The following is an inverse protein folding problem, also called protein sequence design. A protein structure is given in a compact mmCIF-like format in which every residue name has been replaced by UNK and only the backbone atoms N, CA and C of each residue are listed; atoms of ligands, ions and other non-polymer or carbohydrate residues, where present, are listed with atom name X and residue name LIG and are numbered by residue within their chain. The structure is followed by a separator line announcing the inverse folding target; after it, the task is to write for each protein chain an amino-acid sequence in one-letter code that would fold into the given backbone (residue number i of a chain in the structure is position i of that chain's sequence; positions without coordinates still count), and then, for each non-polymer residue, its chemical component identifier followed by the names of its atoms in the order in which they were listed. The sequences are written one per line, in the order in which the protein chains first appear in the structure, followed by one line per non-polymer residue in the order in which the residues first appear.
data_IF_739093001582
#
_entry.id   IF_739093001582
#
_cell.length_a   1.000
_cell.length_b   1.000
_cell.length_c   1.000
_cell.angle_alpha   90.00
_cell.angle_beta   90.00
_cell.angle_gamma   90.00
#
_symmetry.space_group_name_H-M   'P 1'
#
loop_
_entity.id
_entity.type
_entity.pdbx_description
1 polymer ?
#
# COMPACT_ATOMS: atom_id res chain seq x y z
N UNK A 1 5.66 10.07 -3.71
CA UNK A 1 5.30 11.75 -3.81
C UNK A 1 3.78 11.64 -4.30
N UNK A 2 3.06 11.82 -3.44
CA UNK A 2 1.66 11.27 -3.42
C UNK A 2 1.38 13.46 -3.37
N UNK A 3 1.19 13.85 -4.45
CA UNK A 3 0.67 15.30 -4.83
C UNK A 3 -0.85 15.58 -5.73
N UNK A 4 -1.61 13.87 -5.46
CA UNK A 4 -2.75 13.78 -5.82
C UNK A 4 -3.52 13.05 -5.03
N UNK A 5 -4.73 12.53 -4.73
CA UNK A 5 -5.43 11.49 -4.42
C UNK A 5 -5.54 10.40 -5.61
N UNK A 6 -4.97 9.35 -4.68
CA UNK A 6 -4.68 8.21 -5.74
C UNK A 6 -6.42 7.70 -5.84
N UNK A 7 -6.45 6.74 -6.99
CA UNK A 7 -7.68 6.26 -7.54
C UNK A 7 -7.44 4.86 -6.86
N UNK A 8 -8.61 3.91 -6.43
CA UNK A 8 -8.64 2.74 -6.27
C UNK A 8 -8.09 2.12 -7.69
N UNK A 9 -7.40 1.35 -7.10
CA UNK A 9 -6.48 -0.01 -8.01
C UNK A 9 -4.97 0.53 -8.54
N UNK A 10 -4.77 2.11 -8.00
CA UNK A 10 -3.60 2.42 -8.05
C UNK A 10 -2.71 1.96 -7.19
N UNK A 11 -1.63 1.46 -7.72
CA UNK A 11 -0.01 0.93 -6.51
C UNK A 11 1.16 1.64 -7.11
N UNK A 12 1.04 2.07 -5.47
CA UNK A 12 2.28 3.22 -5.05
C UNK A 12 3.44 1.84 -4.85
N UNK A 13 4.81 2.05 -5.14
CA UNK A 13 6.08 1.78 -4.13
C UNK A 13 6.51 3.18 -3.22
N UNK A 14 6.66 2.58 -1.57
CA UNK A 14 7.10 2.87 -1.21
C UNK A 14 8.26 2.27 -0.20
N UNK A 15 9.61 2.88 -0.33
CA UNK A 15 10.21 1.97 0.66
C UNK A 15 10.38 0.27 -0.28
N UNK A 16 10.36 -0.64 0.70
CA UNK A 16 9.97 -2.18 0.80
C UNK A 16 8.78 -2.28 0.24
N UNK A 17 7.56 -1.49 0.56
CA UNK A 17 6.62 -1.76 0.55
C UNK A 17 6.31 -1.67 -0.94
N UNK A 18 4.83 -2.58 -1.57
CA UNK A 18 4.28 -1.85 -2.36
C UNK A 18 2.47 -2.00 -1.71
N UNK A 19 1.92 -0.35 -1.93
CA UNK A 19 0.90 0.05 -1.81
C UNK A 19 0.13 -0.32 -3.04
N UNK A 20 -1.31 -0.93 -2.48
CA UNK A 20 -2.35 -0.87 -3.49
C UNK A 20 -3.43 -0.58 -3.43
N UNK A 21 -4.03 0.46 -3.65
CA UNK A 21 -5.22 1.34 -3.12
C UNK A 21 -6.35 0.34 -3.41
N UNK A 22 -7.20 -0.05 -2.93
CA UNK A 22 -8.37 -0.58 -3.13
C UNK A 22 -9.72 -0.14 -3.04
N UNK A 23 -9.57 0.74 -2.12
CA UNK A 23 -10.71 1.71 -2.18
C UNK A 23 -10.28 3.20 -1.67
N UNK A 24 -10.41 4.21 -2.60
CA UNK A 24 -10.88 5.73 -1.57
C UNK A 24 -11.89 6.17 -2.65
N UNK A 25 -11.79 7.43 -1.88
CA UNK A 25 -12.82 8.15 -1.76
C UNK A 25 -12.38 9.65 -2.55
N UNK A 26 -12.42 11.22 -2.51
CA UNK A 26 -12.52 12.30 -3.41
C UNK A 26 -11.66 12.95 -2.39
N UNK A 27 -11.57 12.30 -1.44
CA UNK A 27 -10.66 13.23 0.31
C UNK A 27 -9.75 11.76 1.27
N UNK A 28 -10.02 11.24 0.62
CA UNK A 28 -8.97 9.53 1.54
C UNK A 28 -9.30 8.25 1.14
N UNK A 29 -8.00 7.80 1.06
CA UNK A 29 -8.19 6.21 1.11
C UNK A 29 -8.82 5.19 2.59
N UNK A 30 -9.59 5.03 2.00
CA UNK A 30 -10.10 4.26 2.81
C UNK A 30 -9.87 2.49 3.22
N UNK A 31 -9.39 1.93 2.54
CA UNK A 31 -9.18 0.88 2.15
C UNK A 31 -7.39 -0.01 1.32
N UNK A 32 -6.08 -0.33 1.82
CA UNK A 32 -4.92 -0.26 1.02
C UNK A 32 -4.24 -1.57 1.12
N UNK A 33 -3.98 -2.56 0.44
CA UNK A 33 -3.34 -3.62 0.36
C UNK A 33 -2.16 -3.15 0.43
N UNK A 34 -1.26 -3.85 1.28
CA UNK A 34 0.35 -3.49 1.79
C UNK A 34 0.93 -5.08 1.40
N UNK A 35 1.95 -4.81 0.77
CA UNK A 35 2.72 -6.03 0.16
C UNK A 35 4.24 -5.69 0.57
N UNK A 36 5.37 -6.53 1.30
CA UNK A 36 6.34 -6.15 1.11
C UNK A 36 7.19 -7.18 0.28
N UNK A 37 8.00 -5.79 -0.37
CA UNK A 37 8.52 -6.05 -1.60
C UNK A 37 9.81 -6.78 -1.16
N UNK A 38 9.70 -8.32 -0.30
CA UNK A 38 10.99 -9.12 -0.28
C UNK A 38 11.66 -8.76 0.94
N UNK A 39 12.42 -9.79 1.83
CA UNK A 39 13.69 -10.07 2.49
C UNK A 39 13.67 -10.13 4.06
N UNK A 40 12.24 -9.81 4.59
CA UNK A 40 12.51 -10.09 6.06
C UNK A 40 11.33 -11.59 6.59
N UNK A 41 12.50 -12.66 5.92
CA UNK A 41 11.81 -13.76 7.04
C UNK A 41 11.24 -13.09 8.51
N UNK A 42 9.99 -13.33 8.92
CA UNK A 42 9.66 -12.91 10.41
C UNK A 42 8.07 -14.14 10.49
N UNK A 43 8.55 -15.11 10.13
CA UNK A 43 7.35 -16.16 10.65
C UNK A 43 8.24 -16.61 12.19
N UNK A 44 8.04 -15.38 13.31
CA UNK A 44 8.03 -15.91 14.49
C UNK A 44 6.32 -15.90 15.10
N UNK A 45 5.52 -16.70 15.35
CA UNK A 45 4.81 -16.89 16.06
C UNK A 45 5.43 -17.74 17.35
N UNK A 46 5.57 -17.42 18.16
CA UNK A 46 5.73 -18.09 19.90
C UNK A 46 4.23 -18.08 20.00
#
# INVERSE_FOLDING_TARGET
HIGRMPSAGETLDWERLRLTILEADTRRIQRVRIELLDGAANGESA
#
